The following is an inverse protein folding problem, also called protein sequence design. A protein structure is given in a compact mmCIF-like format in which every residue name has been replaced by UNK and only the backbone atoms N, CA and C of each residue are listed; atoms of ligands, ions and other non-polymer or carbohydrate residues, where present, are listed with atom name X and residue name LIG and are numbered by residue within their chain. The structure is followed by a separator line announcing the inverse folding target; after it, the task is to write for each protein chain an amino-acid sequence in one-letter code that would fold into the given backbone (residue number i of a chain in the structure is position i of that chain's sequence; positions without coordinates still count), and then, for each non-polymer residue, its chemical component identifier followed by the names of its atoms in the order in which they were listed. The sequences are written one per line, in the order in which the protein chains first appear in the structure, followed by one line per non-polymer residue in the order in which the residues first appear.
data_IF_131116331271
#
_entry.id   IF_131116331271
#
_cell.length_a   1.000
_cell.length_b   1.000
_cell.length_c   1.000
_cell.angle_alpha   90.00
_cell.angle_beta   90.00
_cell.angle_gamma   90.00
#
_symmetry.space_group_name_H-M   'P 1'
#
loop_
_entity.id
_entity.type
_entity.pdbx_description
1 polymer ?
#
# COMPACT_ATOMS: atom_id res chain seq x y z
N UNK A 1 -54.75 6.76 -15.41
CA UNK A 1 -53.88 7.20 -16.38
C UNK A 1 -52.72 7.56 -15.20
N UNK A 2 -51.44 7.43 -15.64
CA UNK A 2 -49.98 8.09 -14.97
C UNK A 2 -49.59 9.35 -15.24
N UNK A 3 -49.74 10.22 -14.50
CA UNK A 3 -49.33 11.58 -14.57
C UNK A 3 -47.55 11.57 -15.38
N UNK A 4 -47.14 12.81 -16.01
CA UNK A 4 -45.92 12.48 -16.15
C UNK A 4 -45.03 12.78 -15.08
N UNK A 5 -45.31 13.17 -14.06
CA UNK A 5 -44.79 13.17 -12.85
C UNK A 5 -44.46 11.73 -12.54
N UNK A 6 -45.43 10.80 -12.42
CA UNK A 6 -45.07 9.37 -12.25
C UNK A 6 -44.49 8.65 -12.71
N UNK A 7 -44.22 8.88 -14.13
CA UNK A 7 -43.66 8.34 -14.76
C UNK A 7 -42.12 8.50 -14.86
N UNK A 8 -41.83 9.77 -14.43
CA UNK A 8 -40.46 10.28 -14.20
C UNK A 8 -40.04 9.64 -13.46
N UNK A 9 -40.73 9.41 -12.20
CA UNK A 9 -40.32 9.00 -10.55
C UNK A 9 -40.04 7.46 -11.26
N UNK A 10 -40.89 7.21 -11.91
CA UNK A 10 -41.02 5.21 -11.88
C UNK A 10 -39.62 5.01 -12.51
N UNK A 11 -39.32 5.76 -13.77
CA UNK A 11 -37.97 5.99 -14.25
C UNK A 11 -36.68 6.14 -13.54
N UNK A 12 -36.72 7.48 -13.06
CA UNK A 12 -35.86 7.29 -12.41
C UNK A 12 -35.23 6.38 -10.78
N UNK A 13 -36.55 5.89 -10.15
CA UNK A 13 -36.05 4.51 -9.48
C UNK A 13 -35.95 3.08 -9.75
N UNK A 14 -36.12 3.29 -11.06
CA UNK A 14 -35.88 1.98 -11.41
C UNK A 14 -34.20 1.81 -12.34
N UNK A 15 -33.87 2.83 -12.48
CA UNK A 15 -32.17 3.84 -12.75
C UNK A 15 -31.50 3.37 -11.44
N UNK A 16 -32.17 3.97 -10.29
CA UNK A 16 -30.88 3.97 -9.42
C UNK A 16 -31.13 2.39 -8.65
N UNK A 17 -31.85 1.65 -8.87
CA UNK A 17 -32.03 0.47 -8.79
C UNK A 17 -31.07 -0.60 -9.59
N UNK A 18 -31.06 0.18 -11.00
CA UNK A 18 -30.11 -0.54 -11.58
C UNK A 18 -28.60 -0.30 -11.33
N UNK A 19 -28.39 1.10 -11.00
CA UNK A 19 -27.17 1.90 -10.49
C UNK A 19 -26.78 0.32 -9.19
N UNK A 20 -27.23 0.62 -8.13
CA UNK A 20 -26.99 0.08 -7.09
C UNK A 20 -26.79 -1.46 -7.26
N UNK A 21 -27.68 -2.38 -8.31
CA UNK A 21 -27.32 -3.51 -8.43
C UNK A 21 -26.08 -3.35 -9.21
N UNK A 22 -25.59 -2.63 -9.90
CA UNK A 22 -24.50 -2.87 -10.75
C UNK A 22 -23.28 -2.56 -9.98
N UNK A 23 -23.06 -1.66 -9.35
CA UNK A 23 -22.59 -1.53 -7.70
C UNK A 23 -22.01 -2.59 -7.14
N UNK A 24 -22.99 -3.29 -6.82
CA UNK A 24 -23.02 -4.42 -5.83
C UNK A 24 -22.43 -5.85 -6.56
N UNK A 25 -22.47 -5.52 -8.35
CA UNK A 25 -22.11 -6.66 -9.13
C UNK A 25 -20.29 -6.28 -9.19
N UNK A 26 -20.15 -4.73 -9.01
CA UNK A 26 -18.45 -4.64 -9.21
C UNK A 26 -17.83 -4.63 -8.09
N UNK A 27 -18.47 -4.42 -6.60
CA UNK A 27 -18.03 -5.13 -5.16
C UNK A 27 -17.71 -6.28 -5.12
N UNK A 28 -18.60 -7.29 -5.75
CA UNK A 28 -18.98 -8.44 -5.46
C UNK A 28 -17.75 -9.21 -6.46
N UNK A 29 -17.09 -8.21 -8.00
CA UNK A 29 -16.54 -8.84 -8.64
C UNK A 29 -15.01 -9.21 -8.03
N UNK A 30 -14.27 -7.83 -7.59
CA UNK A 30 -13.53 -8.13 -6.89
C UNK A 30 -12.71 -8.81 -6.07
N UNK A 31 -13.50 -9.55 -5.53
CA UNK A 31 -13.56 -10.82 -4.53
C UNK A 31 -12.80 -11.77 -5.40
N UNK A 32 -13.18 -11.89 -6.96
CA UNK A 32 -12.71 -12.96 -7.71
C UNK A 32 -10.88 -12.66 -7.82
N UNK A 33 -10.23 -11.25 -7.65
CA UNK A 33 -9.53 -10.93 -8.28
C UNK A 33 -8.31 -11.12 -7.18
N UNK A 34 -7.47 -12.02 -7.91
CA UNK A 34 -5.91 -12.02 -7.13
C UNK A 34 -4.69 -11.31 -7.88
N UNK A 35 -4.80 -10.73 -6.99
CA UNK A 35 -3.52 -9.67 -6.96
C UNK A 35 -1.99 -10.17 -6.74
N UNK A 36 -1.15 -9.88 -7.70
CA UNK A 36 -0.22 -10.42 -7.25
C UNK A 36 1.39 -9.81 -7.53
N UNK A 37 1.15 -8.20 -6.92
CA UNK A 37 1.99 -7.16 -6.63
C UNK A 37 3.37 -7.69 -6.47
N UNK A 38 4.54 -7.26 -6.68
CA UNK A 38 5.89 -7.53 -6.71
C UNK A 38 6.46 -6.66 -6.37
N UNK A 39 7.15 -6.60 -5.21
CA UNK A 39 8.03 -5.39 -4.30
C UNK A 39 9.48 -5.94 -4.06
N UNK A 40 10.62 -5.21 -4.51
CA UNK A 40 11.89 -5.50 -3.86
C UNK A 40 12.77 -4.26 -3.19
N UNK A 41 13.33 -4.46 -1.78
CA UNK A 41 13.69 -3.11 -1.71
C UNK A 41 15.41 -3.82 -1.45
N UNK A 42 16.25 -2.83 -1.58
CA UNK A 42 17.63 -2.80 -0.93
C UNK A 42 18.11 -1.60 -0.23
N UNK A 43 18.89 -2.22 0.33
CA UNK A 43 19.71 -1.05 1.46
C UNK A 43 20.77 -0.51 0.23
N UNK A 44 21.05 0.81 0.23
CA UNK A 44 21.82 0.91 -0.27
C UNK A 44 23.04 1.66 0.57
N UNK A 45 22.67 1.94 1.71
CA UNK A 45 23.54 2.65 2.65
C UNK A 45 22.99 2.83 4.10
N UNK A 46 23.77 2.44 5.19
CA UNK A 46 23.27 2.68 6.49
C UNK A 46 24.23 3.96 6.73
N UNK A 47 23.04 5.27 7.15
CA UNK A 47 23.86 6.05 7.17
C UNK A 47 24.38 6.96 8.31
N UNK A 48 23.69 6.42 9.55
CA UNK A 48 24.18 6.21 10.58
C UNK A 48 23.45 4.81 11.40
N UNK A 49 24.23 4.24 12.51
CA UNK A 49 24.18 2.99 13.41
C UNK A 49 25.16 3.39 14.60
N UNK A 50 24.01 3.83 15.63
CA UNK A 50 24.67 4.32 17.20
C UNK A 50 23.67 3.86 18.00
N UNK A 51 24.30 4.29 19.25
CA UNK A 51 23.82 3.98 20.50
C UNK A 51 23.45 5.40 20.88
N UNK A 52 21.88 5.48 21.11
CA UNK A 52 21.56 6.82 21.76
C UNK A 52 21.67 6.96 23.39
N UNK A 53 21.66 8.34 23.76
CA UNK A 53 21.97 8.98 25.30
C UNK A 53 20.81 7.69 25.97
N UNK A 54 20.13 7.33 25.73
CA UNK A 54 19.01 6.42 26.52
C UNK A 54 19.27 4.96 26.76
N UNK A 55 20.69 4.66 25.90
CA UNK A 55 20.95 3.48 25.49
C UNK A 55 20.53 2.67 24.73
N UNK A 56 19.71 3.06 24.01
CA UNK A 56 18.79 2.38 22.61
C UNK A 56 19.43 2.40 21.62
N UNK A 57 19.50 1.28 20.91
CA UNK A 57 20.46 1.71 19.46
C UNK A 57 19.61 2.35 18.03
N UNK A 58 20.21 3.04 17.21
CA UNK A 58 18.88 3.79 16.44
C UNK A 58 20.06 3.92 15.35
N UNK A 59 18.87 3.45 13.88
CA UNK A 59 19.32 3.21 12.35
C UNK A 59 18.99 4.23 11.60
N UNK A 60 19.59 5.13 11.09
CA UNK A 60 18.72 5.27 9.53
C UNK A 60 19.56 4.89 8.63
N UNK A 61 18.70 4.61 7.50
CA UNK A 61 19.22 3.59 5.98
C UNK A 61 18.28 4.97 4.98
N UNK A 62 19.52 4.17 4.27
CA UNK A 62 18.85 4.49 2.43
C UNK A 62 18.65 3.45 1.69
N UNK A 63 17.10 3.48 1.29
CA UNK A 63 16.61 2.32 0.66
C UNK A 63 16.32 2.85 -0.63
N UNK A 64 16.46 1.96 -1.46
CA UNK A 64 15.96 1.93 -3.03
C UNK A 64 15.13 1.11 -3.51
N UNK A 65 13.67 1.69 -3.28
CA UNK A 65 12.66 0.76 -3.29
C UNK A 65 12.04 0.48 -4.75
N UNK A 66 11.91 -0.55 -5.20
CA UNK A 66 11.25 -1.30 -6.86
C UNK A 66 10.35 -2.06 -6.62
N UNK A 67 8.87 -1.31 -6.99
CA UNK A 67 7.80 -2.32 -6.97
C UNK A 67 7.08 -1.94 -8.51
N UNK A 68 5.97 -3.28 -8.28
CA UNK A 68 4.94 -3.10 -9.42
C UNK A 68 3.94 -3.30 -9.20
N UNK A 69 2.99 -2.67 -8.63
CA UNK A 69 1.82 -2.55 -8.80
C UNK A 69 0.34 -2.97 -9.10
N UNK A 70 0.93 -3.02 -10.69
CA UNK A 70 0.00 -2.53 -11.44
C UNK A 70 -0.87 -4.21 -11.55
N UNK A 71 -0.77 -5.26 -10.94
CA UNK A 71 -1.58 -6.29 -11.04
C UNK A 71 -2.86 -5.62 -9.80
N UNK A 72 -2.38 -4.82 -8.68
CA UNK A 72 -3.87 -4.12 -7.56
C UNK A 72 -4.75 -2.72 -8.84
N UNK A 73 -4.46 -2.64 -9.85
CA UNK A 73 -4.85 -1.81 -10.56
C UNK A 73 -6.02 -2.80 -11.29
N UNK A 74 -7.52 -2.72 -10.99
CA UNK A 74 -8.95 -3.34 -11.90
C UNK A 74 -9.80 -2.34 -12.50
N UNK A 75 -10.53 -2.78 -13.17
CA UNK A 75 -11.48 -1.81 -13.57
C UNK A 75 -12.09 -0.96 -12.64
N UNK A 76 -12.45 -1.44 -11.37
CA UNK A 76 -12.83 -0.73 -9.82
C UNK A 76 -12.28 -0.16 -8.79
N UNK A 77 -10.64 -0.30 -9.25
CA UNK A 77 -9.71 0.42 -8.41
C UNK A 77 -9.59 1.84 -8.76
N UNK A 78 -9.92 2.64 -7.90
CA UNK A 78 -9.94 4.31 -7.98
C UNK A 78 -8.26 4.32 -7.72
N UNK A 79 -7.42 4.13 -6.31
CA UNK A 79 -6.33 4.45 -6.28
C UNK A 79 -5.84 3.46 -5.22
N UNK A 80 -4.30 3.31 -5.15
CA UNK A 80 -3.90 2.20 -4.47
C UNK A 80 -3.29 3.44 -3.32
N UNK A 81 -3.03 3.26 -2.26
CA UNK A 81 -2.31 4.50 -0.96
C UNK A 81 -1.48 3.19 -0.70
N UNK A 82 -0.23 4.01 -0.61
CA UNK A 82 1.19 3.04 0.27
C UNK A 82 1.89 3.87 0.92
N UNK A 83 1.95 3.69 2.15
CA UNK A 83 2.28 4.35 3.50
C UNK A 83 2.82 5.65 3.22
N UNK A 84 3.25 6.20 2.24
CA UNK A 84 3.76 8.19 2.48
C UNK A 84 2.89 8.67 0.62
N UNK A 85 2.15 7.68 0.00
CA UNK A 85 2.30 8.07 -1.48
C UNK A 85 0.88 7.47 -1.96
N UNK A 86 -0.02 8.70 -2.69
CA UNK A 86 -1.09 7.60 -3.51
C UNK A 86 -0.55 8.06 -5.14
N UNK A 87 -0.89 6.17 -5.17
CA UNK A 87 -0.67 6.03 -6.60
C UNK A 87 -2.21 5.84 -7.54
N UNK A 88 -2.40 7.36 -8.22
CA UNK A 88 -3.71 7.26 -8.73
C UNK A 88 -3.58 6.76 -9.95
N UNK A 89 -2.83 5.95 -10.45
CA UNK A 89 -3.39 5.24 -11.85
C UNK A 89 -2.53 4.34 -12.26
N UNK A 90 -2.59 2.78 -12.96
CA UNK A 90 -1.86 1.68 -13.45
C UNK A 90 -0.41 1.99 -14.03
N UNK A 91 -1.09 3.70 -14.83
CA UNK A 91 0.45 3.53 -15.19
C UNK A 91 1.66 4.05 -14.20
N UNK A 92 1.86 4.57 -13.05
CA UNK A 92 2.10 5.05 -11.91
C UNK A 92 2.59 3.86 -11.68
N UNK A 93 1.72 2.55 -11.50
CA UNK A 93 2.04 1.75 -10.61
C UNK A 93 3.44 1.10 -10.56
N UNK A 94 4.42 1.42 -11.65
CA UNK A 94 5.57 1.04 -11.28
C UNK A 94 6.56 2.27 -11.51
N UNK A 95 7.01 1.45 -10.31
CA UNK A 95 8.44 3.00 -10.31
C UNK A 95 9.27 2.19 -8.84
N UNK A 96 10.10 3.18 -8.79
CA UNK A 96 11.66 3.14 -8.37
C UNK A 96 11.92 4.43 -7.85
N UNK A 97 11.91 4.38 -6.29
CA UNK A 97 12.02 4.85 -4.99
C UNK A 97 13.28 4.86 -4.19
N UNK A 98 13.78 6.06 -4.46
CA UNK A 98 15.40 6.35 -3.62
C UNK A 98 15.33 7.62 -2.38
N UNK A 99 15.00 6.53 -1.38
CA UNK A 99 14.54 7.35 -0.07
C UNK A 99 15.10 7.37 0.85
N UNK A 100 15.36 8.04 1.88
CA UNK A 100 15.96 7.86 3.55
C UNK A 100 14.65 7.29 4.52
N UNK A 101 15.03 6.88 5.24
CA UNK A 101 14.01 6.58 6.23
C UNK A 101 13.35 7.75 7.20
N UNK A 102 12.36 8.53 6.81
CA UNK A 102 12.13 9.38 7.97
C UNK A 102 11.71 9.55 9.15
N UNK A 103 11.74 8.13 9.79
CA UNK A 103 11.75 7.85 11.20
C UNK A 103 13.04 7.32 11.51
N UNK A 104 13.79 7.54 12.59
CA UNK A 104 14.76 6.34 12.84
C UNK A 104 14.32 5.19 13.09
N UNK A 105 14.86 4.46 12.94
CA UNK A 105 14.61 2.72 13.68
C UNK A 105 15.34 2.91 14.80
N UNK A 106 14.50 2.63 16.09
CA UNK A 106 14.79 2.86 17.55
C UNK A 106 14.74 1.93 17.65
N UNK A 107 15.49 0.50 18.52
CA UNK A 107 14.98 -0.44 18.92
C UNK A 107 14.72 0.01 20.82
N UNK A 108 13.77 -0.75 21.79
CA UNK A 108 13.71 -0.33 22.88
C UNK A 108 14.88 -1.38 23.45
N UNK A 109 15.33 -2.06 23.10
CA UNK A 109 16.36 -3.31 23.37
C UNK A 109 17.24 -2.70 22.82
N UNK A 110 18.69 -2.50 23.17
CA UNK A 110 19.90 -2.57 23.79
C UNK A 110 21.10 -3.24 22.58
N UNK A 111 20.74 -3.87 21.73
CA UNK A 111 21.58 -4.40 21.00
C UNK A 111 21.01 -5.04 19.53
N UNK A 112 21.13 -4.46 18.67
CA UNK A 112 20.57 -4.45 17.38
C UNK A 112 21.60 -4.70 16.14
N UNK A 113 22.98 -4.97 16.63
CA UNK A 113 24.44 -5.52 16.29
C UNK A 113 24.28 -6.94 15.74
N UNK A 114 24.23 -7.08 14.28
CA UNK A 114 24.05 -8.03 13.34
C UNK A 114 22.75 -9.30 13.46
N UNK A 115 21.69 -8.09 13.86
CA UNK A 115 20.28 -9.05 13.87
C UNK A 115 20.13 -8.61 12.97
N UNK A 116 18.99 -9.66 12.41
CA UNK A 116 18.10 -9.69 10.73
C UNK A 116 16.71 -9.47 11.43
N UNK A 117 16.49 -8.72 10.55
CA UNK A 117 15.03 -7.81 10.02
C UNK A 117 14.47 -7.90 9.09
N UNK A 118 13.10 -8.14 8.90
CA UNK A 118 12.34 -7.95 7.77
C UNK A 118 11.84 -7.06 7.56
N UNK A 119 11.60 -5.72 6.10
CA UNK A 119 11.19 -5.29 5.52
C UNK A 119 9.46 -5.27 5.00
N UNK A 120 8.56 -4.82 5.84
CA UNK A 120 7.34 -4.94 5.11
C UNK A 120 6.97 -3.67 4.37
N UNK A 121 6.14 -4.06 3.13
CA UNK A 121 5.75 -2.91 2.53
C UNK A 121 4.08 -3.14 2.36
N UNK A 122 3.46 -2.48 3.19
CA UNK A 122 1.42 -1.96 3.57
C UNK A 122 1.27 -1.47 2.10
N UNK A 123 0.12 -1.63 1.73
CA UNK A 123 -0.95 -0.99 0.91
C UNK A 123 -2.40 -1.00 1.01
N UNK A 124 -3.02 -0.51 0.67
CA UNK A 124 -4.53 -0.14 0.47
C UNK A 124 -4.97 -0.09 -1.05
N UNK A 125 -5.78 -0.74 -1.57
CA UNK A 125 -6.64 -0.46 -2.65
C UNK A 125 -7.81 0.62 -2.02
N UNK A 126 -7.86 1.41 -2.55
CA UNK A 126 -9.06 2.34 -2.87
C UNK A 126 -9.95 1.95 -3.87
N UNK A 127 -11.43 1.16 -3.93
CA UNK A 127 -11.91 0.73 -5.12
C UNK A 127 -12.86 2.35 -5.05
N UNK A 128 -13.27 2.19 -6.30
CA UNK A 128 -14.41 3.10 -7.06
C UNK A 128 -15.82 2.92 -6.21
N UNK A 129 -16.25 1.48 -6.00
CA UNK A 129 -17.67 1.06 -5.19
C UNK A 129 -17.48 0.11 -4.14
N UNK A 130 -17.35 -0.12 -3.25
CA UNK A 130 -17.13 -1.45 -2.28
C UNK A 130 -16.15 -1.08 -0.88
N UNK A 131 -15.37 -2.18 -0.81
CA UNK A 131 -14.96 -2.22 0.42
C UNK A 131 -13.30 -1.78 0.05
N UNK A 132 -12.86 -1.38 1.00
CA UNK A 132 -11.32 -1.33 1.04
C UNK A 132 -10.84 -2.70 1.34
N UNK A 133 -9.44 -2.63 0.70
CA UNK A 133 -8.56 -4.13 0.82
C UNK A 133 -7.22 -3.66 1.24
N UNK A 134 -6.77 -3.87 2.37
CA UNK A 134 -5.30 -4.05 2.11
C UNK A 134 -4.40 -5.32 2.45
N UNK A 135 -2.78 -5.39 2.23
CA UNK A 135 -2.41 -6.43 2.19
C UNK A 135 -0.90 -5.52 2.25
N UNK A 136 -0.03 -6.81 2.71
CA UNK A 136 1.30 -6.90 2.19
C UNK A 136 2.25 -7.11 2.09
N UNK A 137 3.60 -6.89 1.65
CA UNK A 137 4.73 -8.05 1.50
C UNK A 137 5.46 -7.99 1.99
N UNK A 138 6.15 -9.37 2.74
CA UNK A 138 6.80 -9.53 4.07
C UNK A 138 8.45 -9.59 3.02
N UNK A 139 9.56 -8.97 3.03
CA UNK A 139 10.88 -8.98 2.44
C UNK A 139 11.85 -9.83 3.64
N UNK A 140 12.79 -10.61 3.38
CA UNK A 140 13.42 -11.11 4.58
C UNK A 140 14.73 -10.71 3.94
N UNK A 141 15.93 -11.84 4.96
CA UNK A 141 17.07 -11.40 4.34
C UNK A 141 18.05 -10.12 4.55
N UNK A 142 17.54 -9.15 5.48
CA UNK A 142 18.29 -7.79 5.99
C UNK A 142 19.02 -8.42 6.99
N UNK A 143 20.23 -7.82 7.18
CA UNK A 143 20.95 -8.00 8.23
C UNK A 143 21.43 -6.25 8.45
N UNK A 144 21.62 -6.11 9.81
CA UNK A 144 22.64 -5.02 10.44
C UNK A 144 24.13 -4.96 11.10
N UNK A 145 25.14 -4.18 10.59
CA UNK A 145 25.78 -4.02 10.68
C UNK A 145 26.32 -4.86 12.44
N UNK A 146 27.63 -4.86 12.10
CA UNK A 146 28.28 -5.59 13.60
C UNK A 146 28.59 -4.58 14.68
N UNK A 147 28.72 -3.51 13.85
CA UNK A 147 29.96 -2.29 14.54
C UNK A 147 29.00 -1.34 14.07
N UNK A 148 29.19 -0.12 15.15
CA UNK A 148 28.38 0.88 14.91
C UNK A 148 28.93 2.01 14.23
N UNK A 149 28.46 2.33 13.42
CA UNK A 149 29.04 3.59 11.95
C UNK A 149 28.26 4.62 12.56
#
# INVERSE_FOLDING_TARGET
MHSFGHRANAVATFAVTILAAMCFAASFSDNFNTPTPTASVKILNINWFQKEANGNDEVSMTLNISADLSSLFTWNTKQVSLWDGIIPAKEHAKFLIHTTNKYRFIDQGSNLKGKEFNLTMHWHIMPKTGKMFADKIVMTGYRLPEQYR
#
